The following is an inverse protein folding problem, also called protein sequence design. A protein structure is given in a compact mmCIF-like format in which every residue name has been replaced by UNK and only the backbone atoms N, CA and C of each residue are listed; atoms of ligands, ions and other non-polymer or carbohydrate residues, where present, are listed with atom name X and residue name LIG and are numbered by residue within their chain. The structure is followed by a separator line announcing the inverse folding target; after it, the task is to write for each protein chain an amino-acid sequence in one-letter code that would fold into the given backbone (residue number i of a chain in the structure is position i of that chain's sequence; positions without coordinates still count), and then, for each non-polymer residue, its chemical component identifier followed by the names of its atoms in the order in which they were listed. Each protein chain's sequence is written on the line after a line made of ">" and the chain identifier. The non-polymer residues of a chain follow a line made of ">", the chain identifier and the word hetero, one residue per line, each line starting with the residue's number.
data_IF_213709035788
#
_entry.id   IF_213709035788
#
_cell.length_a   1.000
_cell.length_b   1.000
_cell.length_c   1.000
_cell.angle_alpha   90.00
_cell.angle_beta   90.00
_cell.angle_gamma   90.00
#
_symmetry.space_group_name_H-M   'P 1'
#
loop_
_entity.id
_entity.type
_entity.pdbx_description
1 polymer ?
#
# COMPACT_ATOMS: atom_id res chain seq x y z
N UNK A 1 -13.02 19.92 20.23
CA UNK A 1 -14.12 18.66 20.08
C UNK A 1 -13.07 17.52 19.97
N UNK A 2 -12.59 16.59 20.43
CA UNK A 2 -11.41 15.79 20.35
C UNK A 2 -11.88 14.95 19.55
N UNK A 3 -10.84 14.97 18.09
CA UNK A 3 -11.26 13.85 17.42
C UNK A 3 -10.36 12.60 17.99
N UNK A 4 -11.06 11.83 18.87
CA UNK A 4 -10.84 10.45 19.45
C UNK A 4 -10.50 9.77 18.27
N UNK A 5 -9.61 9.76 17.41
CA UNK A 5 -8.93 8.97 16.51
C UNK A 5 -8.38 7.36 17.38
N UNK A 6 -9.59 6.71 17.63
CA UNK A 6 -9.46 5.32 18.56
C UNK A 6 -8.19 4.56 17.51
N UNK A 7 -7.08 4.67 18.07
CA UNK A 7 -5.76 3.59 17.48
C UNK A 7 -6.34 2.15 17.07
N UNK A 8 -7.46 1.51 17.79
CA UNK A 8 -8.30 0.55 17.23
C UNK A 8 -8.27 0.37 15.75
N UNK A 9 -9.22 1.25 14.95
CA UNK A 9 -9.12 1.50 13.36
C UNK A 9 -8.02 1.37 12.81
N UNK A 10 -7.41 2.23 13.25
CA UNK A 10 -5.72 1.67 12.45
C UNK A 10 -5.04 1.11 12.89
N UNK A 11 -4.78 0.03 13.59
CA UNK A 11 -4.66 -1.24 13.29
C UNK A 11 -5.01 -2.04 12.38
N UNK A 12 -6.59 -2.10 12.38
CA UNK A 12 -7.19 -2.76 11.42
C UNK A 12 -6.85 -2.83 9.94
N UNK A 13 -6.70 -1.49 9.57
CA UNK A 13 -6.77 -1.36 8.35
C UNK A 13 -4.93 -1.63 8.19
N UNK A 14 -3.92 -1.53 8.80
CA UNK A 14 -2.66 -2.16 8.69
C UNK A 14 -1.63 -3.14 8.80
N UNK A 15 -2.89 -4.39 9.29
CA UNK A 15 -2.91 -5.77 8.89
C UNK A 15 -1.58 -7.10 10.00
N UNK A 16 -1.34 -5.87 11.67
CA UNK A 16 -0.95 -6.15 12.34
C UNK A 16 -0.16 -5.94 13.93
N UNK A 17 -0.01 -6.23 14.59
CA UNK A 17 0.15 -6.01 16.20
C UNK A 17 1.10 -5.13 16.36
N UNK A 18 2.11 -4.48 15.20
CA UNK A 18 2.99 -3.32 15.65
C UNK A 18 2.47 -2.04 15.01
N UNK A 19 1.78 -2.13 14.50
CA UNK A 19 1.49 -0.99 13.23
C UNK A 19 1.11 0.50 14.92
N UNK A 20 1.13 0.71 16.08
CA UNK A 20 1.22 1.46 16.87
C UNK A 20 2.40 2.42 16.66
N UNK A 21 3.84 1.70 17.30
CA UNK A 21 4.73 2.42 17.36
C UNK A 21 5.31 2.79 15.71
N UNK A 22 5.09 2.32 14.79
CA UNK A 22 5.11 3.44 13.26
C UNK A 22 4.87 4.20 13.03
N UNK A 23 3.82 4.64 13.31
CA UNK A 23 2.82 5.88 13.70
C UNK A 23 3.42 7.05 14.53
N UNK A 24 3.74 6.75 15.67
CA UNK A 24 4.97 7.62 16.50
C UNK A 24 6.41 7.78 15.72
N UNK A 25 6.94 6.74 15.65
CA UNK A 25 8.01 6.95 14.90
C UNK A 25 8.42 7.21 13.62
N UNK A 26 7.40 7.16 12.96
CA UNK A 26 7.36 8.31 11.27
C UNK A 26 7.11 9.51 12.13
N UNK A 27 6.20 10.16 13.04
CA UNK A 27 5.86 11.57 13.13
C UNK A 27 6.71 12.38 13.85
N UNK A 28 7.84 11.29 14.67
CA UNK A 28 8.76 11.41 15.45
C UNK A 28 9.95 12.29 14.23
N UNK A 29 9.89 11.24 13.10
CA UNK A 29 11.04 11.59 12.02
C UNK A 29 10.75 12.56 11.13
N UNK A 30 9.58 12.61 11.21
CA UNK A 30 9.41 14.00 10.25
C UNK A 30 9.54 15.31 10.80
N UNK A 31 8.99 15.33 12.00
CA UNK A 31 9.29 16.63 12.74
C UNK A 31 11.09 16.77 12.59
N UNK A 32 11.65 15.85 12.76
CA UNK A 32 13.51 15.57 12.59
C UNK A 32 13.94 16.28 11.86
N UNK A 33 13.03 15.74 10.37
CA UNK A 33 13.59 15.69 9.13
C UNK A 33 13.08 17.23 8.46
N UNK A 34 12.48 18.02 9.28
CA UNK A 34 11.93 19.52 9.20
C UNK A 34 10.53 19.27 8.23
N UNK A 35 10.59 18.09 7.81
CA UNK A 35 8.89 18.20 7.14
C UNK A 35 7.28 18.20 7.45
N UNK A 36 7.69 18.54 8.51
CA UNK A 36 6.60 18.89 9.28
C UNK A 36 7.20 20.18 10.55
N UNK A 37 6.39 20.93 10.68
CA UNK A 37 6.57 22.36 11.74
C UNK A 37 6.09 22.02 13.18
N UNK A 38 5.13 20.70 13.45
CA UNK A 38 4.42 20.77 14.50
C UNK A 38 3.65 19.20 14.28
N UNK A 39 3.63 18.91 15.67
CA UNK A 39 2.67 17.64 15.62
C UNK A 39 1.71 16.95 14.50
N UNK A 40 0.54 18.30 14.60
CA UNK A 40 -0.60 18.06 14.25
C UNK A 40 -0.26 18.34 12.93
N UNK A 41 0.74 18.84 12.27
CA UNK A 41 1.08 18.70 10.75
C UNK A 41 1.38 17.66 10.39
N UNK A 42 2.63 16.92 11.12
CA UNK A 42 3.32 15.78 10.84
C UNK A 42 1.95 14.64 10.91
N UNK A 43 1.08 14.38 12.02
CA UNK A 43 -0.09 13.76 12.03
C UNK A 43 -0.86 14.13 11.02
N UNK A 44 -1.10 15.41 10.68
CA UNK A 44 -1.95 15.69 9.26
C UNK A 44 -1.67 14.73 7.76
N UNK A 45 -0.49 14.52 7.73
CA UNK A 45 0.46 13.99 6.63
C UNK A 45 0.66 12.46 6.89
N UNK A 46 0.76 12.02 7.99
CA UNK A 46 0.32 10.15 8.43
C UNK A 46 -0.89 9.81 8.03
N UNK A 47 -1.89 10.62 8.60
CA UNK A 47 -3.44 10.58 8.50
C UNK A 47 -3.34 10.41 6.89
N UNK A 48 -3.46 11.36 6.03
CA UNK A 48 -3.82 11.00 4.60
C UNK A 48 -2.69 9.90 4.04
N UNK A 49 -1.35 9.69 3.97
CA UNK A 49 -1.17 8.27 3.85
C UNK A 49 -2.02 7.09 4.58
N UNK A 50 -1.90 6.72 5.10
CA UNK A 50 -2.92 5.76 5.95
C UNK A 50 -3.81 6.03 5.54
N UNK A 51 -5.30 6.80 5.33
CA UNK A 51 -6.24 6.56 4.40
C UNK A 51 -6.36 6.70 2.82
N UNK A 52 -4.73 6.46 2.43
CA UNK A 52 -4.43 5.71 1.03
C UNK A 52 -4.17 4.89 0.98
N UNK A 53 -3.91 4.13 1.82
CA UNK A 53 -2.85 2.69 2.01
C UNK A 53 -4.37 1.93 2.23
N UNK A 54 -5.36 2.38 3.21
CA UNK A 54 -6.68 1.83 3.63
C UNK A 54 -7.72 1.58 2.52
N UNK A 55 -7.13 2.61 1.87
CA UNK A 55 -8.41 2.88 0.88
C UNK A 55 -8.11 2.34 -0.57
N UNK A 56 -6.74 1.39 -0.70
CA UNK A 56 -5.93 0.97 -1.25
C UNK A 56 -6.79 -0.10 -2.14
N UNK A 57 -7.50 -0.45 -3.30
CA UNK A 57 -8.30 -1.82 -3.75
C UNK A 57 -7.27 -2.90 -4.04
N UNK A 58 -6.07 -2.60 -4.06
CA UNK A 58 -5.39 -3.75 -4.03
C UNK A 58 -4.68 -4.28 -2.36
N UNK A 59 -4.48 -5.32 -2.47
CA UNK A 59 -3.83 -6.42 -1.21
C UNK A 59 -3.32 -7.44 -1.74
N UNK A 60 -2.02 -7.53 -1.27
CA UNK A 60 -1.14 -8.23 -1.64
C UNK A 60 -0.82 -9.29 -0.40
N UNK A 61 -1.22 -10.05 -0.42
CA UNK A 61 -0.96 -11.38 0.83
C UNK A 61 -0.04 -11.43 0.60
N UNK A 62 0.98 -12.27 1.77
CA UNK A 62 2.48 -12.04 1.83
C UNK A 62 2.83 -13.70 3.24
N UNK A 63 3.74 -14.06 3.55
CA UNK A 63 4.50 -14.41 4.33
C UNK A 63 5.42 -14.96 4.62
N UNK A 64 6.05 -15.18 5.66
CA UNK A 64 7.48 -14.57 6.08
C UNK A 64 8.69 -15.53 5.42
N UNK A 65 9.94 -14.69 5.06
CA UNK A 65 11.08 -15.74 4.05
C UNK A 65 10.74 -15.59 2.71
N UNK A 66 9.43 -15.55 2.46
CA UNK A 66 8.88 -15.14 0.64
C UNK A 66 9.44 -14.86 0.33
N UNK A 67 10.66 -15.45 -0.67
CA UNK A 67 11.26 -14.71 -2.28
C UNK A 67 10.31 -13.99 -2.70
N UNK A 68 9.57 -14.63 -3.57
CA UNK A 68 8.24 -14.14 -4.13
C UNK A 68 7.46 -13.16 -3.87
N UNK A 69 7.32 -13.20 -2.54
CA UNK A 69 6.47 -11.74 -2.07
C UNK A 69 7.01 -10.71 -1.98
N UNK A 70 9.08 -10.82 -1.72
CA UNK A 70 9.90 -9.83 -1.46
C UNK A 70 9.62 -8.84 -3.21
N UNK A 71 9.99 -9.89 -3.79
CA UNK A 71 9.50 -9.37 -5.30
C UNK A 71 8.52 -9.08 -5.94
N UNK A 72 7.31 -9.13 -5.33
CA UNK A 72 6.33 -8.79 -6.03
C UNK A 72 6.25 -7.36 -5.79
N UNK A 73 6.23 -7.40 -4.28
CA UNK A 73 6.39 -5.63 -3.29
C UNK A 73 7.44 -4.74 -4.31
N UNK A 74 8.55 -5.59 -4.46
CA UNK A 74 9.61 -4.49 -4.98
C UNK A 74 9.06 -4.14 -6.36
N UNK A 75 8.52 -4.51 -7.23
CA UNK A 75 7.31 -4.67 -8.53
C UNK A 75 6.43 -3.46 -8.77
N UNK A 76 5.95 -3.77 -7.45
CA UNK A 76 4.55 -2.83 -7.17
C UNK A 76 5.48 -1.70 -6.49
N UNK A 77 6.08 -1.25 -6.07
CA UNK A 77 6.57 -0.39 -5.60
C UNK A 77 7.58 0.56 -6.22
N UNK A 78 8.38 -0.34 -7.50
CA UNK A 78 9.22 0.14 -9.09
C UNK A 78 7.72 0.67 -9.73
N UNK A 79 6.60 0.24 -9.76
CA UNK A 79 5.73 0.90 -10.55
C UNK A 79 4.77 1.83 -9.76
N UNK A 80 4.82 1.89 -8.85
CA UNK A 80 4.50 3.21 -8.08
C UNK A 80 2.88 3.00 -7.80
N UNK A 81 2.22 1.59 -8.15
CA UNK A 81 1.07 1.36 -7.60
C UNK A 81 0.88 1.54 -5.98
N UNK A 82 -0.06 1.95 -5.79
CA UNK A 82 -0.37 1.84 -4.33
C UNK A 82 -0.86 0.21 -3.87
N UNK A 83 -0.78 -0.34 -3.18
CA UNK A 83 -1.43 -1.59 -2.03
C UNK A 83 -1.62 -1.85 -0.56
N UNK A 84 -2.23 -2.24 -0.21
CA UNK A 84 -2.44 -3.01 1.19
C UNK A 84 -1.51 -4.31 1.06
N UNK A 85 -0.67 -4.32 2.44
CA UNK A 85 0.22 -5.53 2.43
C UNK A 85 -0.34 -6.44 3.55
N UNK A 86 -0.64 -7.21 3.51
CA UNK A 86 -1.13 -8.28 4.35
C UNK A 86 -0.21 -9.76 5.11
N UNK A 87 0.48 -9.99 6.01
CA UNK A 87 0.82 -10.99 6.43
C UNK A 87 0.24 -11.98 6.72
N UNK A 88 -0.25 -13.55 6.31
CA UNK A 88 -1.19 -14.26 6.28
C UNK A 88 -0.86 -15.08 7.38
N UNK A 89 0.50 -15.15 7.69
CA UNK A 89 1.02 -15.89 9.26
C UNK A 89 0.47 -14.97 10.65
N UNK A 90 0.21 -13.71 10.58
CA UNK A 90 -0.07 -13.30 11.85
C UNK A 90 -1.66 -12.50 11.76
N UNK A 91 -2.10 -13.16 10.30
CA UNK A 91 -4.03 -12.89 9.77
C UNK A 91 -4.10 -14.39 9.55
N UNK A 92 -4.42 -14.82 10.89
CA UNK A 92 -5.37 -16.30 10.34
C UNK A 92 -6.85 -16.23 9.81
N UNK A 93 -7.64 -15.00 9.92
CA UNK A 93 -8.87 -15.40 9.24
C UNK A 93 -8.45 -15.23 7.68
N UNK A 94 -7.68 -14.08 7.17
CA UNK A 94 -6.97 -14.17 5.69
C UNK A 94 -6.28 -15.71 5.51
N UNK A 95 -5.60 -15.89 5.97
CA UNK A 95 -4.98 -17.25 5.90
C UNK A 95 -6.40 -18.42 5.50
N UNK A 96 -7.22 -18.64 6.11
CA UNK A 96 -8.23 -19.84 5.43
C UNK A 96 -9.02 -19.17 4.35
N UNK A 97 -9.43 -17.71 4.49
CA UNK A 97 -10.04 -17.68 3.63
C UNK A 97 -9.71 -17.97 2.03
N UNK A 98 -8.33 -17.49 2.23
CA UNK A 98 -6.93 -18.25 0.98
C UNK A 98 -6.91 -19.26 0.59
N UNK A 99 -6.84 -20.51 1.99
CA UNK A 99 -7.30 -21.73 1.05
C UNK A 99 -8.70 -22.23 0.74
N UNK A 100 -9.75 -21.65 1.77
CA UNK A 100 -10.68 -22.13 1.00
C UNK A 100 -11.30 -21.49 -0.26
N UNK A 101 -10.35 -20.46 -0.78
CA UNK A 101 -10.24 -19.81 -1.83
C UNK A 101 -9.20 -20.89 -2.83
N UNK A 102 -9.26 -21.74 -2.50
CA UNK A 102 -7.87 -22.43 -3.52
C UNK A 102 -6.86 -22.16 -3.08
N UNK A 103 -6.24 -21.04 -2.63
CA UNK A 103 -4.88 -20.49 -3.04
C UNK A 103 -3.42 -21.70 -2.55
N UNK A 104 -2.69 -21.64 -3.41
CA UNK A 104 -1.60 -22.78 -2.91
C UNK A 104 0.13 -22.05 -2.76
N UNK A 105 -0.15 -20.90 -3.37
CA UNK A 105 1.10 -20.47 -3.90
C UNK A 105 0.44 -19.00 -2.91
N UNK A 106 1.90 -18.63 -2.25
CA UNK A 106 2.57 -16.62 -2.13
C UNK A 106 3.36 -15.90 -3.57
N UNK A 107 3.16 -14.13 -3.33
CA UNK A 107 2.07 -13.60 -3.25
C UNK A 107 0.51 -14.18 -3.42
N UNK A 108 -0.30 -13.92 -2.96
CA UNK A 108 -1.93 -14.02 -3.40
C UNK A 108 -2.11 -12.09 -3.88
N UNK A 109 -2.23 -11.66 -4.85
CA UNK A 109 -2.71 -10.66 -5.07
C UNK A 109 -4.38 -10.75 -5.64
N UNK A 110 -5.16 -9.87 -4.46
CA UNK A 110 -6.61 -9.39 -4.58
C UNK A 110 -6.82 -7.92 -5.27
N UNK A 111 -7.86 -7.74 -6.19
CA UNK A 111 -8.46 -6.58 -6.01
C UNK A 111 -9.69 -6.30 -5.79
N UNK A 112 -9.95 -5.51 -4.79
CA UNK A 112 -11.27 -5.05 -4.07
C UNK A 112 -11.35 -6.24 -3.58
N UNK A 113 -12.73 -7.12 -3.81
CA UNK A 113 -12.76 -8.76 -3.27
C UNK A 113 -12.35 -9.68 -4.42
N UNK A 114 -11.81 -9.19 -5.17
CA UNK A 114 -11.49 -10.46 -6.22
C UNK A 114 -10.14 -10.47 -6.39
N UNK A 115 -9.98 -12.09 -6.16
CA UNK A 115 -8.19 -12.87 -6.47
C UNK A 115 -8.05 -12.63 -7.72
N UNK A 116 -7.16 -11.52 -7.99
CA UNK A 116 -6.67 -11.69 -9.71
C UNK A 116 -5.40 -12.89 -9.38
N UNK A 117 -4.50 -12.89 -9.06
CA UNK A 117 -3.87 -14.01 -8.98
C UNK A 117 -2.93 -14.63 -8.04
N UNK A 118 -1.91 -15.45 -8.11
CA UNK A 118 -0.81 -16.38 -7.44
C UNK A 118 0.31 -16.26 -7.85
N UNK A 119 1.11 -16.39 -6.91
CA UNK A 119 2.68 -16.04 -7.03
C UNK A 119 3.33 -15.14 -7.75
N UNK A 120 4.42 -15.30 -7.78
CA UNK A 120 5.44 -13.44 -8.44
C UNK A 120 4.74 -13.44 -10.41
N UNK A 121 4.11 -12.41 -10.35
CA UNK A 121 3.63 -12.21 -12.20
C UNK A 121 3.75 -11.16 -12.64
N UNK A 122 5.52 -10.63 -12.80
CA UNK A 122 6.20 -9.76 -13.34
C UNK A 122 4.97 -9.09 -14.52
N UNK A 123 4.65 -10.16 -15.59
CA UNK A 123 4.08 -9.70 -16.38
C UNK A 123 2.13 -9.30 -16.13
N UNK A 124 2.02 -9.09 -14.93
CA UNK A 124 0.58 -9.13 -14.75
C UNK A 124 0.73 -7.68 -14.35
N UNK A 125 1.91 -7.37 -13.27
CA UNK A 125 2.04 -6.26 -12.73
C UNK A 125 2.52 -5.13 -14.27
N UNK A 126 2.94 -5.53 -15.14
CA UNK A 126 3.51 -4.98 -15.76
C UNK A 126 1.87 -4.35 -17.00
N UNK A 127 1.10 -5.58 -16.60
CA UNK A 127 0.01 -4.84 -17.60
C UNK A 127 -0.94 -4.43 -16.68
N UNK A 128 -1.03 -4.04 -15.36
CA UNK A 128 -1.07 -2.88 -14.43
C UNK A 128 -0.51 -1.71 -14.82
N UNK A 129 0.75 -1.88 -15.27
CA UNK A 129 1.26 -0.26 -15.52
C UNK A 129 0.87 0.01 -17.04
N UNK A 130 0.41 -0.93 -17.94
CA UNK A 130 0.46 -0.19 -19.38
C UNK A 130 -1.33 -0.24 -19.62
N UNK A 131 -2.07 -1.14 -18.80
CA UNK A 131 -3.36 -0.84 -19.31
C UNK A 131 -4.11 -0.09 -18.46
N UNK A 132 -4.45 0.91 -19.46
CA UNK A 132 -5.47 1.58 -19.34
C UNK A 132 -6.69 1.15 -19.21
N UNK A 133 -7.31 0.34 -18.58
CA UNK A 133 -8.62 -0.55 -18.08
C UNK A 133 -9.05 0.53 -16.97
N UNK A 134 -9.62 1.46 -16.92
CA UNK A 134 -10.64 2.33 -16.73
C UNK A 134 -11.56 1.42 -15.23
N UNK A 135 -11.11 1.11 -14.78
CA UNK A 135 -12.21 0.85 -13.53
C UNK A 135 -12.02 0.81 -12.06
N UNK A 136 -10.27 0.10 -12.24
CA UNK A 136 -10.10 -0.17 -11.01
C UNK A 136 -8.82 0.88 -10.26
N UNK A 137 -8.02 2.24 -10.49
CA UNK A 137 -7.10 3.06 -10.44
C UNK A 137 -7.67 4.43 -10.26
N UNK A 138 -8.94 4.65 -10.67
CA UNK A 138 -9.39 5.66 -10.72
C UNK A 138 -9.63 6.65 -9.52
N UNK A 139 -9.00 6.37 -8.36
CA UNK A 139 -8.68 6.94 -7.16
C UNK A 139 -7.59 8.29 -6.59
N UNK A 140 -6.35 7.88 -7.32
CA UNK A 140 -5.73 9.28 -6.95
C UNK A 140 -4.28 9.06 -8.14
N UNK A 141 -3.95 10.19 -9.16
CA UNK A 141 -3.59 10.93 -9.12
C UNK A 141 -3.81 12.37 -9.39
N UNK A 142 -3.77 13.74 -8.30
CA UNK A 142 -4.05 14.49 -9.12
C UNK A 142 -2.57 15.09 -10.20
N UNK A 143 -3.19 16.12 -11.08
CA UNK A 143 -3.26 16.22 -12.35
C UNK A 143 -1.84 16.90 -12.07
N UNK A 144 -0.16 17.15 -13.23
CA UNK A 144 0.31 17.75 -13.13
C UNK A 144 1.61 17.94 -12.56
N UNK A 145 2.99 17.78 -12.76
CA UNK A 145 4.26 17.96 -12.70
C UNK A 145 4.67 18.31 -14.69
N UNK A 146 4.86 19.51 -15.12
CA UNK A 146 5.07 19.84 -16.46
C UNK A 146 6.66 19.51 -16.33
N UNK A 147 7.00 18.27 -17.51
CA UNK A 147 8.52 18.87 -17.48
C UNK A 147 8.71 19.68 -18.73
N UNK A 148 8.95 20.58 -17.91
CA UNK A 148 9.38 22.07 -19.05
C UNK A 148 10.59 21.47 -19.97
N UNK A 149 10.52 20.91 -20.98
CA UNK A 149 11.55 20.78 -21.86
C UNK A 149 11.61 22.32 -22.11
N UNK A 150 12.60 23.01 -21.69
CA UNK A 150 13.46 24.10 -22.26
C UNK A 150 14.33 23.78 -23.58
N UNK A 151 13.70 23.29 -24.88
CA UNK A 151 14.18 23.66 -25.95
C UNK A 151 15.33 24.62 -26.29
N UNK A 152 16.69 24.47 -25.89
CA UNK A 152 17.92 25.32 -26.56
C UNK A 152 17.51 25.48 -27.88
N UNK A 153 17.55 26.22 -29.16
CA UNK A 153 17.29 26.81 -30.21
C UNK A 153 18.87 27.18 -30.14
N UNK A 154 19.63 27.19 -31.27
CA UNK A 154 20.73 27.94 -31.56
C UNK A 154 20.31 28.98 -32.28
#
# INVERSE_FOLDING_TARGET
>A
MAYEINTMELEAALGGPDSGKVVSEIVDALIEDGQAGSSEEALGLVSEHINLASKAKITIYTGDGCQQCIATIRSFDEAGIIYRKVNIIQDMAAWYRLRNAGMRALPVVQFDDEILWSGFRPDMIEKLMHSESRRLVAYQAPASIPKTSIAHNF
#
